data_IF_241581987776
#
_entry.id   IF_241581987776
#
_cell.length_a   1.000
_cell.length_b   1.000
_cell.length_c   1.000
_cell.angle_alpha   90.00
_cell.angle_beta   90.00
_cell.angle_gamma   90.00
#
_symmetry.space_group_name_H-M   'P 1'
#
loop_
_entity.id
_entity.type
_entity.pdbx_description
1 polymer ?
#
# COMPACT_ATOMS: atom_id res chain seq x y z
N UNK A 1 12.06 27.75 -11.17
CA UNK A 1 11.22 26.09 -11.49
C UNK A 1 10.92 25.59 -12.74
N UNK A 2 11.40 27.22 -13.75
CA UNK A 2 10.88 27.66 -15.08
C UNK A 2 11.48 26.42 -15.62
N UNK A 3 12.89 25.82 -15.69
CA UNK A 3 13.80 24.55 -16.39
C UNK A 3 12.81 23.34 -16.47
N UNK A 4 12.17 22.80 -15.64
CA UNK A 4 11.31 21.67 -15.26
C UNK A 4 10.17 22.17 -16.40
N UNK A 5 9.73 23.23 -16.34
CA UNK A 5 8.32 23.82 -16.98
C UNK A 5 8.35 23.37 -18.69
N UNK A 6 9.92 24.34 -18.89
CA UNK A 6 9.94 24.40 -20.22
C UNK A 6 10.51 23.45 -20.93
N UNK A 7 11.07 22.46 -20.38
CA UNK A 7 11.24 20.72 -20.67
C UNK A 7 9.90 20.00 -20.90
N UNK A 8 9.05 19.99 -19.65
CA UNK A 8 7.75 19.30 -19.68
C UNK A 8 6.88 20.23 -21.26
N UNK A 9 6.94 21.47 -20.89
CA UNK A 9 6.01 21.79 -22.70
C UNK A 9 6.84 21.87 -23.70
N UNK A 10 8.12 21.30 -23.73
CA UNK A 10 8.38 20.65 -25.13
C UNK A 10 7.77 19.14 -25.09
N UNK A 11 7.68 18.50 -23.88
CA UNK A 11 7.37 16.76 -24.14
C UNK A 11 6.15 17.32 -24.83
N UNK A 12 5.09 17.81 -24.06
CA UNK A 12 4.18 18.14 -24.45
C UNK A 12 3.59 18.15 -25.88
N UNK A 13 4.61 19.16 -26.33
CA UNK A 13 4.50 19.62 -27.49
C UNK A 13 5.28 18.56 -28.93
N UNK A 14 5.82 17.58 -28.22
CA UNK A 14 6.45 16.60 -29.14
C UNK A 14 5.19 15.45 -29.20
N UNK A 15 4.47 14.95 -27.65
CA UNK A 15 3.49 14.05 -27.91
C UNK A 15 1.98 14.73 -28.42
N UNK A 16 1.32 15.53 -28.27
CA UNK A 16 0.32 16.56 -29.06
C UNK A 16 0.97 16.66 -30.89
N UNK A 17 2.00 16.71 -30.79
CA UNK A 17 2.63 17.11 -32.36
C UNK A 17 2.30 15.07 -32.89
N UNK A 18 2.14 13.99 -32.61
CA UNK A 18 1.61 13.22 -33.06
C UNK A 18 0.09 12.68 -33.40
N UNK A 19 -0.08 11.69 -34.67
CA UNK A 19 -1.20 11.19 -35.06
C UNK A 19 -2.06 10.52 -33.46
N UNK A 20 -3.17 10.44 -33.93
CA UNK A 20 -3.95 9.27 -32.56
C UNK A 20 -3.35 8.22 -32.75
N UNK A 21 -3.20 7.18 -33.79
CA UNK A 21 -2.65 5.74 -33.34
C UNK A 21 -1.08 5.79 -32.57
N UNK A 22 0.15 6.40 -33.19
CA UNK A 22 1.09 6.42 -32.51
C UNK A 22 0.83 7.15 -30.67
N UNK A 23 0.07 8.18 -30.60
CA UNK A 23 -0.13 8.67 -29.65
C UNK A 23 -1.29 7.89 -28.72
N UNK A 24 -2.09 7.12 -28.97
CA UNK A 24 -2.53 6.02 -27.82
C UNK A 24 -2.08 4.76 -27.54
N UNK A 25 -0.90 4.91 -28.12
CA UNK A 25 0.27 3.23 -28.39
C UNK A 25 1.53 3.84 -27.32
N UNK A 26 1.65 5.13 -27.17
CA UNK A 26 2.86 5.48 -26.22
C UNK A 26 2.07 5.70 -24.57
N UNK A 27 0.73 6.08 -24.65
CA UNK A 27 -0.04 6.25 -23.54
C UNK A 27 -0.51 4.93 -22.92
N UNK A 28 -0.51 4.19 -23.60
CA UNK A 28 -0.55 2.58 -23.15
C UNK A 28 0.18 1.92 -22.71
N UNK A 29 1.69 2.22 -23.64
CA UNK A 29 3.42 1.67 -23.04
C UNK A 29 3.30 2.66 -22.02
N UNK A 30 3.37 3.94 -21.56
CA UNK A 30 3.62 4.37 -20.65
C UNK A 30 3.00 4.13 -19.58
N UNK A 31 1.33 4.60 -19.63
CA UNK A 31 0.63 4.21 -18.92
C UNK A 31 0.35 3.14 -18.14
N UNK A 32 0.31 2.02 -18.49
CA UNK A 32 0.20 0.62 -17.68
C UNK A 32 1.08 0.14 -16.87
N UNK A 33 3.10 0.32 -17.42
CA UNK A 33 3.27 -0.04 -16.87
C UNK A 33 3.48 1.00 -15.59
N UNK A 34 3.13 2.45 -15.69
CA UNK A 34 3.05 3.23 -14.51
C UNK A 34 1.88 2.85 -13.20
N UNK A 35 0.84 2.82 -13.90
CA UNK A 35 0.09 1.85 -13.18
C UNK A 35 0.37 0.61 -12.28
N UNK A 36 1.14 -0.44 -12.97
CA UNK A 36 1.46 -1.30 -12.14
C UNK A 36 2.89 -1.01 -11.68
N UNK A 37 3.44 -0.12 -11.55
CA UNK A 37 4.37 0.18 -10.59
C UNK A 37 3.90 1.04 -9.30
N UNK A 38 3.06 1.70 -9.63
CA UNK A 38 2.20 2.07 -8.92
C UNK A 38 0.98 1.68 -7.71
N UNK A 39 0.50 0.35 -8.45
CA UNK A 39 -0.18 -0.72 -7.71
C UNK A 39 1.00 -1.66 -6.52
N UNK A 40 1.80 -2.13 -7.48
CA UNK A 40 2.78 -2.37 -6.83
C UNK A 40 3.82 -1.64 -5.68
N UNK A 41 3.78 -0.65 -5.92
CA UNK A 41 4.25 0.18 -4.69
C UNK A 41 3.41 0.31 -3.66
N UNK A 42 2.33 0.67 -3.65
CA UNK A 42 1.03 0.90 -2.93
C UNK A 42 0.98 -0.54 -1.86
N UNK A 43 0.97 -1.61 -2.76
CA UNK A 43 1.16 -2.90 -2.07
C UNK A 43 2.24 -3.21 -1.09
N UNK A 44 3.45 -2.64 -1.65
CA UNK A 44 4.60 -2.68 -0.48
C UNK A 44 4.67 -2.08 0.30
N UNK A 45 3.66 -0.69 0.43
CA UNK A 45 3.80 0.00 1.57
C UNK A 45 2.70 -0.29 2.26
N UNK A 46 1.27 -0.11 2.08
CA UNK A 46 0.56 -1.22 3.04
C UNK A 46 0.44 -1.60 3.87
N UNK A 47 1.45 -2.74 3.60
CA UNK A 47 1.96 -4.19 4.34
C UNK A 47 2.37 -3.84 5.65
N UNK A 48 3.50 -2.79 5.44
CA UNK A 48 4.28 -1.78 6.77
C UNK A 48 3.89 -1.01 7.41
N UNK A 49 2.89 -0.34 6.27
CA UNK A 49 2.27 0.70 7.51
C UNK A 49 1.38 0.23 8.31
N UNK A 50 0.33 -0.95 7.97
CA UNK A 50 -0.41 -1.49 8.65
C UNK A 50 0.05 -2.46 9.91
N UNK A 51 1.46 -2.73 9.60
CA UNK A 51 2.08 -3.56 10.89
C UNK A 51 2.60 -2.46 11.70
N UNK A 52 3.21 -1.23 11.05
CA UNK A 52 3.00 0.30 12.23
C UNK A 52 1.89 0.48 13.26
N UNK A 53 1.02 0.73 12.13
CA UNK A 53 -0.69 1.02 12.84
C UNK A 53 -1.00 -0.10 13.58
N UNK A 54 -0.87 -1.16 13.58
CA UNK A 54 -1.43 -2.42 14.73
C UNK A 54 -1.24 -2.28 16.02
N UNK A 55 0.14 -1.59 15.93
CA UNK A 55 1.06 -1.71 17.21
C UNK A 55 0.47 -1.48 19.34
N UNK A 56 -0.79 -0.48 18.89
CA UNK A 56 -1.27 -0.70 20.49
C UNK A 56 -2.53 -1.35 20.97
N UNK A 57 -3.10 -2.39 20.18
CA UNK A 57 -4.32 -2.82 20.47
C UNK A 57 -4.60 -4.20 20.67
N UNK A 58 -3.21 -4.89 20.96
CA UNK A 58 -3.13 -6.39 21.83
C UNK A 58 -2.84 -6.48 23.48
N UNK A 59 -2.37 -5.18 24.04
CA UNK A 59 -2.20 -5.25 25.02
C UNK A 59 -3.76 -5.58 26.15
N UNK A 60 -4.57 -5.48 25.57
CA UNK A 60 -6.03 -5.60 26.17
C UNK A 60 -6.47 -7.12 26.38
N UNK A 61 -6.28 -7.83 25.83
CA UNK A 61 -6.84 -9.10 25.62
C UNK A 61 -7.07 -9.97 26.14
N UNK A 62 -5.68 -10.27 27.14
CA UNK A 62 -5.40 -11.16 28.21
C UNK A 62 -5.80 -10.29 29.58
N UNK A 63 -7.18 -10.52 29.99
CA UNK A 63 -7.62 -10.70 31.68
C UNK A 63 -8.86 -11.09 31.76
N UNK A 64 -8.99 -12.02 31.65
CA UNK A 64 -10.15 -12.69 31.47
C UNK A 64 -10.84 -14.17 31.37
N UNK A 65 -9.62 -15.20 32.03
CA UNK A 65 -9.73 -16.41 31.60
C UNK A 65 -8.39 -17.16 32.59
N UNK A 66 -8.69 -16.43 33.80
CA UNK A 66 -8.30 -17.02 35.00
C UNK A 66 -8.72 -16.92 36.06
N UNK A 67 -8.83 -18.01 36.78
CA UNK A 67 -9.54 -18.13 38.40
C UNK A 67 -11.19 -18.77 37.78
N UNK A 68 -11.77 -19.44 37.18
CA UNK A 68 -13.03 -20.53 37.82
C UNK A 68 -11.91 -22.18 37.23
N UNK A 69 -10.71 -22.62 38.32
CA UNK A 69 -11.12 -22.99 39.43
C UNK A 69 -11.26 -24.40 39.75
N UNK A 70 -9.83 -24.68 39.10
CA UNK A 70 -9.54 -26.08 38.97
C UNK A 70 -8.74 -26.48 40.52
N UNK A 71 -9.46 -26.45 41.78
CA UNK A 71 -8.60 -26.75 42.77
C UNK A 71 -9.14 -28.14 43.40
N UNK A 72 -8.29 -29.26 43.20
CA UNK A 72 -8.54 -30.77 43.74
C UNK A 72 -9.13 -30.72 44.83
N UNK A 73 -9.65 -31.71 44.60
CA UNK A 73 -10.74 -32.17 46.07
C UNK A 73 -10.12 -33.67 46.17
N UNK A 74 -8.76 -34.22 45.49
CA UNK A 74 -8.30 -35.27 46.25
C UNK A 74 -7.68 -34.98 47.54
N UNK A 75 -8.68 -35.18 48.88
CA UNK A 75 -8.28 -35.85 49.87
C UNK A 75 -9.27 -35.76 50.94
N UNK A 76 -10.29 -36.74 50.77
CA UNK A 76 -10.57 -37.45 51.83
C UNK A 76 -11.50 -38.68 51.95
N UNK A 77 -10.96 -39.44 52.70
CA UNK A 77 -10.86 -41.04 53.31
C UNK A 77 -12.53 -41.46 53.04
#
# INVERSE_FOLDING_TARGET
>A
MDAIARWWDGVELWIAGLPFIPQVILVVAVMVPLCFVFATVLDRVLGPLFERLDRPRRASGVRGSETEGEVGGDAEV
#
